data_IF_957190172451
#
_entry.id   IF_957190172451
#
_cell.length_a   1.000
_cell.length_b   1.000
_cell.length_c   1.000
_cell.angle_alpha   90.00
_cell.angle_beta   90.00
_cell.angle_gamma   90.00
#
_symmetry.space_group_name_H-M   'P 1'
#
loop_
_entity.id
_entity.type
_entity.pdbx_description
1 polymer ?
#
# COMPACT_ATOMS: atom_id res chain seq x y z
N UNK A 1 18.27 -13.83 70.50
CA UNK A 1 18.21 -15.45 69.60
C UNK A 1 17.99 -15.01 68.18
N UNK A 2 19.07 -15.66 67.34
CA UNK A 2 18.60 -15.73 65.74
C UNK A 2 17.05 -15.99 65.16
N UNK A 3 16.44 -15.47 64.70
CA UNK A 3 15.34 -15.78 63.85
C UNK A 3 16.05 -15.84 62.60
N UNK A 4 15.40 -17.23 62.11
CA UNK A 4 15.55 -17.48 60.66
C UNK A 4 14.95 -16.71 59.45
N UNK A 5 15.23 -15.90 58.44
CA UNK A 5 14.28 -15.44 57.43
C UNK A 5 13.92 -16.89 56.47
N UNK A 6 12.18 -17.53 56.58
CA UNK A 6 12.06 -18.20 56.13
C UNK A 6 11.28 -17.10 54.84
N UNK A 7 12.35 -17.02 53.39
CA UNK A 7 11.76 -17.47 52.61
C UNK A 7 13.30 -17.50 51.35
N UNK A 8 13.06 -18.60 50.78
CA UNK A 8 14.06 -18.72 49.45
C UNK A 8 13.26 -18.50 48.70
N UNK A 9 13.05 -17.55 47.65
CA UNK A 9 13.01 -16.86 46.50
C UNK A 9 13.70 -16.80 45.35
N UNK A 10 14.72 -18.29 45.18
CA UNK A 10 15.10 -18.96 44.40
C UNK A 10 14.66 -19.72 44.10
N UNK A 11 14.17 -19.79 42.77
CA UNK A 11 13.02 -21.41 41.64
C UNK A 11 11.82 -21.12 41.92
N UNK A 12 11.08 -20.08 41.57
CA UNK A 12 10.30 -19.61 40.62
C UNK A 12 10.41 -20.12 39.01
N UNK A 13 11.15 -21.19 38.51
CA UNK A 13 10.60 -21.50 36.97
C UNK A 13 9.39 -21.06 36.60
N UNK A 14 9.12 -20.01 36.26
CA UNK A 14 7.65 -19.65 34.94
C UNK A 14 8.11 -20.43 34.20
N UNK A 15 7.46 -21.34 34.04
CA UNK A 15 7.45 -22.70 32.52
C UNK A 15 6.51 -21.66 32.12
N UNK A 16 6.75 -20.63 31.04
CA UNK A 16 5.88 -19.89 29.94
C UNK A 16 5.01 -20.93 29.40
N UNK A 17 3.54 -20.80 29.61
CA UNK A 17 2.32 -21.43 29.45
C UNK A 17 2.05 -20.81 28.03
N UNK A 18 3.10 -20.84 26.73
CA UNK A 18 2.47 -20.95 25.46
C UNK A 18 2.84 -21.93 25.09
N UNK A 19 1.84 -22.91 24.99
CA UNK A 19 1.48 -23.76 24.11
C UNK A 19 -0.23 -23.37 23.32
N UNK A 20 -0.51 -22.95 22.31
CA UNK A 20 -1.80 -22.98 21.74
C UNK A 20 -2.57 -24.58 21.82
N UNK A 21 -3.71 -24.81 22.44
CA UNK A 21 -4.08 -25.66 22.36
C UNK A 21 -4.83 -25.96 21.55
N UNK A 22 -3.96 -26.82 20.72
CA UNK A 22 -4.77 -27.90 18.91
C UNK A 22 -4.83 -28.79 19.78
N UNK A 23 -6.37 -28.74 19.65
CA UNK A 23 -7.25 -29.65 19.88
C UNK A 23 -7.31 -30.54 18.40
N UNK A 24 -6.10 -31.74 18.68
CA UNK A 24 -6.48 -32.70 17.70
C UNK A 24 -7.67 -33.46 17.72
N UNK A 25 -7.96 -33.46 17.21
CA UNK A 25 -9.68 -34.13 16.87
C UNK A 25 -8.48 -35.70 15.92
N UNK A 26 -8.71 -36.30 16.66
CA UNK A 26 -7.86 -38.00 16.35
C UNK A 26 -8.95 -38.93 15.62
N UNK A 27 -8.65 -38.58 14.41
CA UNK A 27 -8.88 -39.11 13.48
C UNK A 27 -8.52 -40.64 13.63
N UNK A 28 -9.05 -41.48 14.33
CA UNK A 28 -8.26 -43.25 13.71
C UNK A 28 -9.53 -43.93 12.98
N UNK A 29 -8.25 -43.65 11.88
CA UNK A 29 -9.02 -44.96 10.77
C UNK A 29 -8.71 -44.32 9.54
N UNK A 30 -7.02 -44.58 9.08
CA UNK A 30 -7.34 -45.36 7.45
C UNK A 30 -5.40 -45.65 7.19
N UNK A 31 -5.46 -46.81 7.03
CA UNK A 31 -3.72 -47.21 6.50
C UNK A 31 -3.50 -47.25 5.27
N UNK A 32 -3.79 -46.40 4.99
CA UNK A 32 -4.02 -45.81 2.90
C UNK A 32 -3.16 -44.99 2.86
N UNK A 33 -2.81 -44.39 3.79
CA UNK A 33 -2.46 -42.97 3.79
C UNK A 33 -0.52 -42.11 3.45
N UNK A 34 -0.23 -43.55 2.70
CA UNK A 34 1.34 -42.93 2.40
C UNK A 34 1.19 -42.42 0.76
N UNK A 35 0.34 -43.46 0.05
CA UNK A 35 0.40 -43.20 -1.54
C UNK A 35 -0.28 -42.21 -1.80
N UNK A 36 -1.50 -41.49 -1.28
CA UNK A 36 -2.16 -40.08 -0.92
C UNK A 36 -1.36 -38.99 -1.23
N UNK A 37 -0.44 -39.36 -0.66
CA UNK A 37 0.92 -37.99 0.19
C UNK A 37 1.28 -37.31 -0.78
N UNK A 38 2.06 -37.79 -1.80
CA UNK A 38 2.61 -37.75 -2.58
C UNK A 38 2.28 -37.24 -3.61
N UNK A 39 0.64 -37.62 -4.07
CA UNK A 39 -0.07 -37.66 -5.08
C UNK A 39 -0.93 -35.73 -4.76
N UNK A 40 -1.39 -35.77 -3.42
CA UNK A 40 -1.85 -34.66 -2.70
C UNK A 40 -1.15 -33.62 -2.76
N UNK A 41 0.43 -33.69 -2.57
CA UNK A 41 1.22 -32.93 -2.59
C UNK A 41 2.06 -31.92 -3.87
N UNK A 42 1.89 -33.04 -4.74
CA UNK A 42 2.04 -32.76 -6.75
C UNK A 42 0.88 -31.91 -6.84
N UNK A 43 -0.56 -32.18 -6.39
CA UNK A 43 -1.68 -31.12 -6.86
C UNK A 43 -1.60 -30.34 -6.28
N UNK A 44 -1.28 -29.49 -5.04
CA UNK A 44 -0.80 -28.42 -4.22
C UNK A 44 0.45 -27.61 -5.05
N UNK A 45 1.32 -27.91 -5.34
CA UNK A 45 2.03 -27.03 -6.42
C UNK A 45 1.51 -27.22 -7.26
N UNK A 46 1.26 -27.54 -8.49
CA UNK A 46 0.65 -27.79 -9.66
C UNK A 46 -0.91 -26.39 -9.78
N UNK A 47 -1.56 -26.40 -8.32
CA UNK A 47 -2.19 -25.47 -8.18
C UNK A 47 -1.77 -24.63 -8.11
N UNK A 48 -0.53 -24.20 -7.04
CA UNK A 48 0.09 -22.98 -6.63
C UNK A 48 0.64 -22.37 -8.19
N UNK A 49 1.70 -22.83 -8.76
CA UNK A 49 1.92 -22.51 -10.41
C UNK A 49 1.13 -22.18 -11.04
N UNK A 50 0.20 -22.97 -11.27
CA UNK A 50 -1.35 -22.32 -11.87
C UNK A 50 -1.85 -21.49 -11.56
N UNK A 51 -2.03 -20.62 -9.93
CA UNK A 51 -2.49 -19.61 -9.73
C UNK A 51 -1.60 -18.40 -9.75
N UNK A 52 -0.40 -18.48 -9.58
CA UNK A 52 0.87 -17.70 -10.07
C UNK A 52 0.30 -17.18 -11.50
N UNK A 53 0.53 -18.14 -12.64
CA UNK A 53 0.06 -17.65 -13.89
C UNK A 53 -0.67 -17.27 -14.00
N UNK A 54 -2.45 -17.24 -13.56
CA UNK A 54 -3.48 -16.44 -13.01
C UNK A 54 -3.05 -15.17 -12.68
N UNK A 55 -2.87 -15.15 -11.65
CA UNK A 55 -2.33 -13.42 -11.17
C UNK A 55 -1.65 -13.20 -12.11
N UNK A 56 0.01 -13.33 -12.54
CA UNK A 56 0.31 -12.88 -13.33
C UNK A 56 -0.24 -12.33 -15.08
N UNK A 57 -1.28 -13.21 -15.35
CA UNK A 57 -1.61 -13.11 -16.48
C UNK A 57 -3.37 -12.29 -16.87
N UNK A 58 -3.53 -12.07 -15.38
CA UNK A 58 -4.55 -11.03 -14.95
C UNK A 58 -3.72 -9.62 -15.08
N UNK A 59 -2.63 -9.50 -14.24
CA UNK A 59 -1.88 -8.13 -14.29
C UNK A 59 -1.58 -7.94 -15.73
N UNK A 60 -0.94 -8.40 -16.29
CA UNK A 60 -0.64 -8.35 -17.57
C UNK A 60 -1.67 -7.27 -18.21
N UNK A 61 -2.87 -8.12 -18.42
CA UNK A 61 -4.19 -7.51 -18.96
C UNK A 61 -4.29 -6.56 -18.56
N UNK A 62 -4.53 -6.31 -17.02
CA UNK A 62 -4.27 -5.03 -16.72
C UNK A 62 -3.93 -3.71 -16.87
N UNK A 63 -2.49 -4.04 -17.09
CA UNK A 63 -1.12 -3.52 -17.48
C UNK A 63 -1.81 -2.78 -19.11
N UNK A 64 -1.96 -3.67 -20.16
CA UNK A 64 -2.26 -3.41 -21.21
C UNK A 64 -3.45 -2.49 -21.36
N UNK A 65 -4.26 -2.80 -20.56
CA UNK A 65 -5.80 -2.06 -20.49
C UNK A 65 -5.40 -0.86 -19.95
N UNK A 66 -4.31 -0.47 -18.96
CA UNK A 66 -4.14 0.99 -18.69
C UNK A 66 -2.99 1.65 -20.14
N UNK A 67 -2.81 0.72 -20.95
CA UNK A 67 -1.97 1.37 -22.42
C UNK A 67 -2.48 2.18 -22.72
N UNK A 68 -3.91 1.36 -23.11
CA UNK A 68 -5.02 1.54 -23.92
C UNK A 68 -5.66 2.60 -23.80
N UNK A 69 -6.25 2.92 -22.37
CA UNK A 69 -6.60 3.75 -22.01
C UNK A 69 -6.07 5.04 -21.91
N UNK A 70 -4.49 4.87 -21.79
CA UNK A 70 -3.72 6.01 -21.85
C UNK A 70 -3.74 7.01 -23.56
N UNK A 71 -3.63 5.82 -23.90
CA UNK A 71 -3.41 5.83 -25.38
C UNK A 71 -4.58 7.00 -25.73
N UNK A 72 -6.09 6.24 -25.25
CA UNK A 72 -7.38 7.23 -26.16
C UNK A 72 -7.05 8.28 -25.16
N UNK A 73 -7.11 8.55 -24.05
CA UNK A 73 -6.76 9.76 -23.86
C UNK A 73 -5.75 10.50 -24.40
N UNK A 74 -4.36 10.33 -24.73
CA UNK A 74 -3.84 11.49 -25.55
C UNK A 74 -4.30 11.41 -27.13
N UNK A 75 -4.97 10.84 -27.74
CA UNK A 75 -6.04 10.95 -28.95
C UNK A 75 -7.09 11.98 -28.44
N UNK A 76 -8.04 11.70 -27.54
CA UNK A 76 -9.16 12.66 -27.46
C UNK A 76 -8.49 14.13 -27.30
N UNK A 77 -7.35 13.99 -26.24
CA UNK A 77 -6.57 15.36 -25.69
C UNK A 77 -5.87 15.99 -27.49
N UNK A 78 -5.61 14.92 -28.32
CA UNK A 78 -5.68 15.21 -29.96
C UNK A 78 -6.10 15.92 -30.65
N UNK A 79 -7.71 15.58 -30.39
CA UNK A 79 -8.52 15.87 -31.30
C UNK A 79 -9.38 16.88 -31.09
N UNK A 80 -9.98 16.77 -30.09
CA UNK A 80 -11.17 17.37 -29.46
C UNK A 80 -10.63 17.55 -27.39
N UNK A 81 -9.45 18.96 -27.36
CA UNK A 81 -9.05 18.74 -25.93
C UNK A 81 -9.93 19.42 -25.06
N UNK A 82 -11.55 20.47 -25.21
CA UNK A 82 -12.25 20.90 -24.73
C UNK A 82 -13.03 20.01 -23.85
N UNK A 83 -12.74 18.21 -24.42
CA UNK A 83 -14.19 17.19 -23.63
C UNK A 83 -13.10 16.86 -22.54
N UNK A 84 -11.72 17.29 -22.13
CA UNK A 84 -10.98 16.41 -21.20
C UNK A 84 -10.60 18.06 -20.15
N UNK A 85 -10.58 18.89 -20.71
CA UNK A 85 -10.59 20.08 -19.63
C UNK A 85 -11.79 20.76 -19.43
N UNK A 86 -12.37 20.93 -18.70
CA UNK A 86 -12.98 21.82 -18.51
C UNK A 86 -13.13 23.38 -18.43
N UNK A 87 -13.60 24.51 -18.90
CA UNK A 87 -13.31 25.54 -18.72
C UNK A 87 -12.82 26.60 -17.74
N UNK A 88 -13.23 26.05 -16.63
CA UNK A 88 -13.12 26.44 -15.24
C UNK A 88 -10.90 25.98 -15.13
N UNK A 89 -11.02 24.78 -15.39
CA UNK A 89 -9.12 24.19 -15.13
C UNK A 89 -8.36 24.52 -16.04
N UNK A 90 -8.90 25.71 -17.60
CA UNK A 90 -8.14 25.80 -18.68
C UNK A 90 -8.11 27.40 -18.36
N UNK A 91 -9.44 28.06 -17.72
CA UNK A 91 -8.83 29.61 -17.14
C UNK A 91 -8.23 29.47 -15.69
N UNK A 92 -7.89 28.37 -15.13
CA UNK A 92 -7.03 28.46 -13.35
C UNK A 92 -5.55 28.17 -14.62
N UNK A 93 -5.64 27.36 -15.41
CA UNK A 93 -3.99 27.10 -15.90
C UNK A 93 -3.47 28.88 -16.67
N UNK A 94 -4.30 29.10 -17.24
CA UNK A 94 -4.08 30.34 -17.90
C UNK A 94 -3.45 31.58 -17.09
N UNK A 95 -4.43 31.94 -16.16
CA UNK A 95 -3.83 32.77 -14.84
C UNK A 95 -2.77 32.61 -14.14
N UNK A 96 -2.15 31.01 -14.55
CA UNK A 96 -0.70 30.82 -13.76
C UNK A 96 0.26 31.20 -15.07
N UNK A 97 0.41 32.27 -15.36
CA UNK A 97 1.49 32.89 -16.49
C UNK A 97 2.82 32.39 -16.49
N UNK A 98 2.91 31.20 -16.39
CA UNK A 98 4.48 30.42 -16.68
C UNK A 98 4.36 29.00 -18.07
N UNK A 99 4.24 29.33 -19.00
CA UNK A 99 5.17 28.61 -20.32
C UNK A 99 4.51 26.98 -20.27
N UNK A 100 4.00 27.05 -19.99
CA UNK A 100 2.87 25.34 -20.03
C UNK A 100 1.81 25.55 -20.49
N UNK A 101 0.91 24.73 -21.67
CA UNK A 101 -0.57 24.52 -22.15
C UNK A 101 -1.10 24.19 -20.98
N UNK A 102 -2.38 23.85 -20.70
CA UNK A 102 -2.68 22.75 -19.82
C UNK A 102 -2.75 21.33 -20.62
N UNK A 103 -2.64 21.61 -21.60
CA UNK A 103 -3.33 20.51 -22.95
C UNK A 103 -1.69 19.61 -22.76
N UNK A 104 -0.14 19.86 -22.27
CA UNK A 104 0.68 19.04 -22.42
C UNK A 104 0.85 17.99 -21.28
N UNK A 105 0.18 19.08 -19.93
CA UNK A 105 0.50 18.05 -19.00
C UNK A 105 -0.76 16.39 -18.81
N UNK A 106 -1.87 16.41 -20.18
CA UNK A 106 -2.30 15.42 -20.12
C UNK A 106 -1.40 14.49 -20.72
N UNK A 107 -0.55 14.77 -21.53
CA UNK A 107 0.44 13.91 -22.45
C UNK A 107 1.34 13.99 -21.87
N UNK A 108 1.83 14.26 -20.73
CA UNK A 108 3.08 14.14 -19.86
C UNK A 108 2.38 12.88 -18.96
N UNK A 109 0.90 13.18 -18.36
CA UNK A 109 0.14 12.19 -17.64
C UNK A 109 -0.01 11.03 -18.27
N UNK A 110 0.07 10.77 -19.48
CA UNK A 110 -0.11 9.68 -20.17
C UNK A 110 0.56 8.93 -20.65
N UNK A 111 1.57 9.99 -20.65
CA UNK A 111 3.35 8.96 -20.99
C UNK A 111 3.79 7.96 -19.79
N UNK A 112 3.57 9.20 -18.55
CA UNK A 112 3.71 8.48 -17.59
C UNK A 112 3.09 6.98 -17.20
N UNK A 113 1.91 7.06 -17.35
CA UNK A 113 0.72 5.76 -17.23
C UNK A 113 1.57 4.69 -18.37
N UNK A 114 1.44 4.91 -19.46
CA UNK A 114 2.44 3.88 -20.33
C UNK A 114 3.74 3.70 -20.21
N UNK A 115 4.22 4.70 -19.86
CA UNK A 115 5.96 3.82 -19.16
C UNK A 115 5.70 3.14 -17.92
N UNK A 116 4.81 3.52 -17.37
CA UNK A 116 4.18 2.74 -15.75
C UNK A 116 4.30 1.77 -16.00
N UNK A 117 3.14 1.38 -17.19
CA UNK A 117 2.58 0.05 -17.61
C UNK A 117 3.53 -0.70 -18.69
N UNK A 118 4.22 -0.09 -19.18
CA UNK A 118 5.19 -0.98 -20.18
C UNK A 118 6.58 -1.72 -18.99
N UNK A 119 6.87 -0.77 -17.77
CA UNK A 119 7.10 -1.80 -16.75
C UNK A 119 7.08 -2.83 -16.18
N UNK A 120 5.76 -2.17 -15.89
CA UNK A 120 4.96 -3.37 -15.58
C UNK A 120 5.08 -5.19 -16.27
N UNK A 121 4.75 -5.10 -17.67
CA UNK A 121 5.10 -5.75 -18.58
C UNK A 121 6.13 -6.37 -18.42
N UNK A 122 7.32 -5.59 -18.49
CA UNK A 122 8.58 -6.29 -18.65
C UNK A 122 8.76 -7.27 -16.83
N UNK A 123 7.99 -6.55 -15.84
CA UNK A 123 8.49 -7.26 -15.02
C UNK A 123 7.79 -8.29 -14.44
N UNK A 124 6.89 -8.46 -15.23
CA UNK A 124 5.78 -9.69 -15.28
C UNK A 124 6.13 -10.65 -15.99
N UNK A 125 6.50 -10.59 -17.00
CA UNK A 125 7.23 -11.52 -18.21
C UNK A 125 8.62 -11.93 -17.51
N UNK A 126 9.20 -11.45 -17.13
CA UNK A 126 10.75 -12.20 -16.19
C UNK A 126 9.95 -13.33 -15.04
N UNK A 127 8.73 -12.53 -14.39
CA UNK A 127 8.60 -13.70 -13.20
C UNK A 127 7.60 -14.94 -13.92
N UNK A 128 7.28 -14.79 -15.22
CA UNK A 128 6.87 -15.59 -15.93
C UNK A 128 7.78 -16.73 -16.04
N UNK A 129 9.00 -16.53 -16.93
CA UNK A 129 9.65 -16.97 -17.12
C UNK A 129 10.09 -17.89 -16.04
N UNK A 130 10.28 -17.07 -14.61
CA UNK A 130 11.40 -17.85 -13.60
C UNK A 130 9.90 -18.77 -13.31
N UNK A 131 8.71 -18.65 -12.95
CA UNK A 131 7.69 -19.93 -12.92
C UNK A 131 8.15 -20.72 -13.63
N UNK A 132 8.40 -20.35 -14.85
CA UNK A 132 8.78 -21.84 -15.95
C UNK A 132 9.55 -22.59 -15.95
N UNK A 133 10.95 -22.30 -15.53
CA UNK A 133 12.13 -22.35 -14.94
C UNK A 133 11.75 -23.42 -13.63
N UNK A 134 11.04 -22.79 -12.73
CA UNK A 134 10.48 -23.54 -11.30
C UNK A 134 10.21 -24.72 -11.66
N UNK A 135 9.14 -24.74 -12.32
CA UNK A 135 8.08 -26.09 -12.84
C UNK A 135 9.34 -27.11 -13.06
N UNK A 136 10.20 -26.47 -14.00
CA UNK A 136 10.76 -27.34 -14.88
C UNK A 136 11.78 -28.11 -13.60
N UNK A 137 12.27 -27.34 -12.98
CA UNK A 137 13.16 -27.61 -12.01
C UNK A 137 12.64 -28.82 -10.82
N UNK A 138 11.78 -28.55 -10.53
CA UNK A 138 10.58 -29.35 -9.51
C UNK A 138 9.82 -30.61 -9.94
N UNK A 139 10.08 -30.74 -11.65
CA UNK A 139 9.38 -31.96 -12.07
C UNK A 139 10.84 -33.02 -12.12
N UNK A 140 12.04 -31.98 -12.48
CA UNK A 140 13.07 -33.09 -12.98
C UNK A 140 13.97 -33.24 -10.94
N UNK A 141 13.27 -32.46 -9.76
CA UNK A 141 13.57 -32.96 -8.66
C UNK A 141 12.48 -33.98 -8.13
N UNK A 142 11.44 -34.07 -8.62
CA UNK A 142 10.60 -34.92 -8.14
C UNK A 142 10.45 -36.52 -8.12
N UNK A 143 11.65 -36.54 -9.29
CA UNK A 143 11.95 -37.95 -10.06
C UNK A 143 13.14 -38.17 -9.63
N UNK A 144 14.21 -37.08 -8.51
CA UNK A 144 15.05 -37.90 -7.73
C UNK A 144 14.97 -37.57 -6.36
N UNK A 145 15.53 -38.19 -5.37
CA UNK A 145 15.40 -38.61 -4.19
C UNK A 145 15.97 -37.33 -3.23
N UNK A 146 16.51 -36.73 -4.15
CA UNK A 146 17.26 -35.47 -3.17
C UNK A 146 15.92 -33.95 -3.67
N UNK A 147 15.67 -34.30 -2.65
CA UNK A 147 14.37 -32.69 -2.18
C UNK A 147 15.04 -31.81 -2.00
N UNK A 148 15.66 -31.18 -2.28
CA UNK A 148 16.46 -29.73 -1.89
C UNK A 148 15.11 -28.27 -2.43
N UNK A 149 15.31 -27.81 -1.44
CA UNK A 149 14.18 -26.88 -1.75
C UNK A 149 14.42 -25.49 -2.70
N UNK A 150 13.72 -25.61 -3.72
CA UNK A 150 13.64 -24.98 -5.14
C UNK A 150 13.87 -23.15 -4.70
N UNK A 151 15.14 -22.50 -4.88
CA UNK A 151 15.20 -21.08 -4.72
C UNK A 151 14.14 -20.11 -5.37
N UNK A 152 13.16 -20.88 -6.40
CA UNK A 152 12.42 -20.02 -6.32
C UNK A 152 11.28 -19.84 -5.23
N UNK A 153 10.91 -21.05 -4.99
CA UNK A 153 9.50 -21.00 -3.91
C UNK A 153 10.17 -20.48 -2.54
N UNK A 154 11.86 -19.92 -2.15
CA UNK A 154 11.75 -19.01 -1.19
C UNK A 154 12.09 -17.96 -1.59
N UNK A 155 12.25 -17.18 -2.85
CA UNK A 155 12.12 -16.17 -3.31
C UNK A 155 10.25 -15.48 -3.11
N UNK A 156 9.65 -16.58 -3.49
CA UNK A 156 7.93 -16.61 -3.45
C UNK A 156 7.83 -16.29 -2.07
N UNK A 157 8.30 -16.96 -0.94
CA UNK A 157 7.53 -16.88 0.16
C UNK A 157 8.26 -15.28 0.37
N UNK A 158 9.51 -15.06 0.50
CA UNK A 158 9.49 -13.78 0.88
C UNK A 158 9.06 -13.05 0.18
N UNK A 159 8.59 -12.91 -0.97
CA UNK A 159 8.25 -11.60 -1.84
C UNK A 159 6.80 -12.04 -0.99
N UNK A 160 6.25 -12.89 -0.62
CA UNK A 160 4.70 -13.30 0.16
C UNK A 160 4.65 -12.28 1.38
N UNK A 161 5.57 -12.71 2.13
CA UNK A 161 6.05 -11.71 3.43
C UNK A 161 5.92 -10.14 3.31
N UNK A 162 6.91 -9.83 2.51
CA UNK A 162 7.13 -8.53 2.22
C UNK A 162 5.65 -7.64 1.80
N UNK A 163 5.55 -8.52 0.74
CA UNK A 163 3.99 -8.15 0.15
C UNK A 163 3.23 -7.90 0.81
N UNK A 164 3.01 -8.62 2.07
CA UNK A 164 1.81 -8.78 3.24
C UNK A 164 2.11 -6.95 4.01
N UNK A 165 3.61 -6.72 4.30
CA UNK A 165 3.65 -5.70 4.83
C UNK A 165 3.41 -4.28 4.19
N UNK A 166 4.15 -4.71 2.68
CA UNK A 166 3.80 -3.78 1.92
C UNK A 166 2.71 -2.75 1.77
N UNK A 167 1.39 -4.12 1.27
CA UNK A 167 0.14 -3.94 1.64
C UNK A 167 -0.76 -3.79 2.62
N UNK A 168 0.07 -4.01 3.80
CA UNK A 168 -0.41 -3.37 5.00
C UNK A 168 -0.16 -1.52 5.42
N UNK A 169 1.19 -1.39 4.87
CA UNK A 169 1.33 0.06 5.30
C UNK A 169 0.15 0.82 4.12
N UNK A 170 0.74 0.11 2.67
CA UNK A 170 -0.37 1.29 1.70
C UNK A 170 -1.36 1.37 2.21
N UNK A 171 -2.50 0.40 3.29
CA UNK A 171 -3.53 0.84 3.56
C UNK A 171 -3.85 1.76 4.83
N UNK A 172 -2.69 1.70 5.79
CA UNK A 172 -2.65 2.79 6.44
C UNK A 172 -1.71 3.75 6.12
N UNK A 173 -1.48 3.83 4.82
CA UNK A 173 -1.23 5.53 3.94
C UNK A 173 -2.71 6.09 3.51
N UNK A 174 -3.22 4.96 2.95
CA UNK A 174 -4.61 5.26 2.55
C UNK A 174 -5.44 5.84 3.30
N UNK A 175 -5.85 5.03 4.37
CA UNK A 175 -7.15 5.48 5.30
C UNK A 175 -6.57 6.41 6.39
N UNK A 176 -4.74 6.59 6.65
CA UNK A 176 -4.53 7.86 7.62
C UNK A 176 -4.51 9.28 6.61
N UNK A 177 -4.30 9.08 5.34
CA UNK A 177 -4.00 10.43 4.56
C UNK A 177 -5.86 11.23 3.93
N UNK A 178 -6.22 9.53 3.30
CA UNK A 178 -7.74 9.62 3.10
C UNK A 178 -8.48 9.78 4.04
N UNK A 179 -8.57 9.20 5.25
CA UNK A 179 -9.33 9.80 6.42
C UNK A 179 -9.03 11.70 6.94
N UNK A 180 -7.62 11.61 7.18
CA UNK A 180 -7.43 12.97 7.35
C UNK A 180 -8.02 14.03 5.98
N UNK A 181 -7.68 13.54 5.10
CA UNK A 181 -8.24 14.47 4.00
C UNK A 181 -10.05 14.68 4.34
N UNK A 182 -10.57 13.82 4.31
CA UNK A 182 -11.96 13.87 4.81
C UNK A 182 -12.61 14.57 5.78
N UNK A 183 -11.97 13.99 6.73
CA UNK A 183 -12.14 14.84 8.33
C UNK A 183 -11.75 16.45 7.89
N UNK A 184 -10.77 16.78 7.28
CA UNK A 184 -10.51 18.30 7.02
C UNK A 184 -11.50 18.81 5.98
N UNK A 185 -11.84 17.88 5.23
CA UNK A 185 -13.38 18.41 4.00
C UNK A 185 -14.32 18.79 4.75
N UNK A 186 -15.00 17.64 5.30
CA UNK A 186 -16.14 17.97 6.40
C UNK A 186 -15.89 18.62 7.99
N UNK A 187 -14.96 19.11 8.15
CA UNK A 187 -15.01 20.07 9.27
C UNK A 187 -15.00 21.35 8.39
N UNK A 188 -14.12 21.75 7.75
CA UNK A 188 -13.76 23.14 7.13
C UNK A 188 -14.58 23.72 6.20
N UNK A 189 -15.77 22.77 5.31
CA UNK A 189 -16.61 23.02 4.36
C UNK A 189 -17.50 24.11 4.99
N UNK A 190 -17.78 23.98 6.45
CA UNK A 190 -18.83 25.52 6.81
C UNK A 190 -18.00 26.40 7.67
N UNK A 191 -16.61 26.19 7.83
CA UNK A 191 -15.88 26.79 8.65
C UNK A 191 -15.64 28.50 7.80
N UNK A 192 -15.26 29.28 8.13
CA UNK A 192 -14.93 30.59 8.76
C UNK A 192 -14.12 30.89 9.20
N UNK A 193 -12.40 31.26 9.52
CA UNK A 193 -12.05 31.81 10.45
C UNK A 193 -10.49 32.69 9.84
N UNK A 194 -10.64 33.55 11.36
CA UNK A 194 -9.80 34.51 11.03
C UNK A 194 -8.88 34.16 11.91
N UNK A 195 -7.73 34.50 11.60
CA UNK A 195 -5.89 34.65 12.85
C UNK A 195 -5.99 36.48 12.65
N UNK A 196 -5.78 36.97 13.64
CA UNK A 196 -5.98 38.60 14.51
C UNK A 196 -7.66 38.50 14.66
N UNK A 197 -7.19 39.66 15.79
CA UNK A 197 -8.52 40.62 15.60
C UNK A 197 -8.50 42.29 14.84
N UNK A 198 -8.97 42.55 13.97
CA UNK A 198 -8.99 43.66 13.22
C UNK A 198 -8.66 44.90 14.03
N UNK A 199 -9.32 44.85 15.14
CA UNK A 199 -9.02 46.37 15.82
C UNK A 199 -8.02 46.54 17.20
N UNK A 200 -7.36 45.00 17.44
CA UNK A 200 -6.00 44.84 18.50
C UNK A 200 -4.91 44.16 17.60
N UNK A 201 -4.79 43.88 16.66
CA UNK A 201 -3.93 43.43 16.00
C UNK A 201 -3.67 43.66 14.60
N UNK A 202 -2.37 43.92 14.21
CA UNK A 202 -2.12 44.79 12.89
C UNK A 202 -2.23 43.06 11.84
N UNK A 203 -1.88 42.11 12.05
CA UNK A 203 -1.65 40.83 11.59
C UNK A 203 -3.36 40.16 11.10
N UNK A 204 -4.26 40.99 10.38
CA UNK A 204 -5.55 39.84 10.24
C UNK A 204 -5.55 39.07 9.19
N UNK A 205 -5.77 37.79 9.15
CA UNK A 205 -6.04 37.10 8.31
C UNK A 205 -7.45 36.19 7.91
N UNK A 206 -8.09 37.09 7.36
CA UNK A 206 -9.28 36.25 7.29
C UNK A 206 -9.31 34.79 5.91
N UNK A 207 -9.40 33.55 6.64
CA UNK A 207 -9.53 32.44 5.52
C UNK A 207 -10.73 31.79 6.00
N UNK A 208 -11.39 32.15 4.62
CA UNK A 208 -12.71 31.74 3.98
C UNK A 208 -12.57 30.08 3.62
N UNK A 209 -12.54 28.85 4.82
CA UNK A 209 -12.23 28.12 4.27
C UNK A 209 -13.71 27.56 3.45
N UNK A 210 -14.73 28.18 3.34
CA UNK A 210 -16.46 27.92 2.81
C UNK A 210 -16.02 27.98 1.31
N UNK A 211 -15.42 29.39 1.35
CA UNK A 211 -16.08 29.79 -0.49
C UNK A 211 -14.20 29.01 -1.30
N UNK A 212 -13.14 28.46 -0.74
CA UNK A 212 -12.16 27.66 -1.03
C UNK A 212 -12.75 26.20 -1.37
N UNK A 213 -13.28 25.59 -0.67
CA UNK A 213 -14.03 24.65 -0.49
C UNK A 213 -14.46 24.42 -1.41
N UNK A 214 -15.85 25.14 -1.88
CA UNK A 214 -17.13 25.21 -2.83
C UNK A 214 -16.32 25.88 -4.08
N UNK A 215 -15.09 26.50 -3.95
CA UNK A 215 -14.57 26.69 -5.58
C UNK A 215 -14.00 25.44 -6.01
N UNK A 216 -13.08 24.52 -4.94
CA UNK A 216 -12.65 23.74 -5.54
C UNK A 216 -13.81 22.47 -5.42
N UNK A 217 -14.87 22.51 -5.16
CA UNK A 217 -15.61 21.04 -5.47
C UNK A 217 -17.23 21.76 -5.67
N UNK A 218 -17.83 21.42 -6.78
CA UNK A 218 -19.19 21.51 -6.69
C UNK A 218 -20.18 21.00 -5.91
N UNK A 219 -20.11 19.81 -5.03
CA UNK A 219 -20.47 19.58 -3.67
C UNK A 219 -19.61 19.01 -3.13
N UNK A 220 -19.41 19.62 -1.86
CA UNK A 220 -18.14 18.88 -1.18
C UNK A 220 -18.82 18.02 -0.61
N UNK A 221 -20.15 18.05 0.22
CA UNK A 221 -20.76 16.63 0.66
C UNK A 221 -20.95 15.15 0.22
N UNK A 222 -21.03 15.25 -1.48
CA UNK A 222 -20.78 14.90 -2.14
C UNK A 222 -19.70 13.67 -2.23
N UNK A 223 -18.46 14.75 -2.34
CA UNK A 223 -17.40 14.26 -2.13
C UNK A 223 -16.84 13.69 -1.16
N UNK A 224 -17.18 14.23 0.31
CA UNK A 224 -16.97 13.35 1.60
C UNK A 224 -17.65 12.37 1.63
N UNK A 225 -19.09 11.74 0.58
CA UNK A 225 -19.67 10.47 0.55
C UNK A 225 -18.91 9.45 -0.69
N UNK A 226 -18.82 9.98 -0.92
CA UNK A 226 -17.64 9.50 -2.25
C UNK A 226 -16.36 8.74 -1.50
N UNK A 227 -15.57 9.69 -0.63
CA UNK A 227 -14.79 9.36 -0.23
C UNK A 227 -14.85 8.21 0.66
N UNK A 228 -15.72 8.87 1.34
CA UNK A 228 -16.10 7.40 2.55
C UNK A 228 -16.26 6.11 1.81
N UNK A 229 -17.49 6.29 1.31
CA UNK A 229 -17.53 4.68 0.31
C UNK A 229 -16.55 4.02 -0.39
N UNK A 230 -15.29 4.95 -0.50
CA UNK A 230 -14.04 3.98 -1.49
C UNK A 230 -13.17 3.83 0.04
N UNK A 231 -13.01 4.38 0.48
CA UNK A 231 -12.22 3.87 1.70
C UNK A 231 -12.85 2.35 2.48
N UNK A 232 -14.18 2.46 2.90
CA UNK A 232 -14.82 1.59 3.58
C UNK A 232 -14.43 0.22 2.39
N UNK A 233 -14.69 0.44 0.67
CA UNK A 233 -14.56 -0.63 0.23
C UNK A 233 -13.38 -1.15 0.14
N UNK A 234 -11.90 -0.10 0.36
CA UNK A 234 -10.59 -0.47 0.80
C UNK A 234 -10.37 -1.16 1.69
N UNK A 235 -11.29 -1.04 2.76
CA UNK A 235 -11.02 -1.47 4.25
C UNK A 235 -11.14 -3.05 3.67
N UNK A 236 -12.86 -3.84 2.86
CA UNK A 236 -13.20 -5.17 2.57
C UNK A 236 -11.93 -5.92 2.24
N UNK A 237 -11.66 -5.07 0.85
CA UNK A 237 -10.99 -5.47 0.18
C UNK A 237 -9.33 -5.84 0.34
N UNK A 238 -9.11 -5.42 1.59
CA UNK A 238 -7.71 -5.64 2.13
C UNK A 238 -7.90 -6.58 3.17
N UNK A 239 -8.98 -6.75 3.61
CA UNK A 239 -9.35 -8.45 4.51
C UNK A 239 -9.22 -9.28 3.76
N UNK A 240 -9.77 -9.36 2.19
CA UNK A 240 -9.95 -10.42 1.47
C UNK A 240 -8.61 -10.54 1.15
N UNK A 241 -7.66 -9.60 0.47
CA UNK A 241 -6.92 -9.64 0.11
C UNK A 241 -5.51 -10.50 1.16
N UNK A 242 -5.48 -10.14 2.60
CA UNK A 242 -4.81 -10.52 3.81
C UNK A 242 -5.33 -12.21 4.20
N UNK A 243 -6.55 -12.43 3.34
CA UNK A 243 -7.01 -13.99 3.83
C UNK A 243 -6.45 -14.62 2.79
N UNK A 244 -6.44 -14.20 1.57
CA UNK A 244 -5.81 -14.63 0.07
C UNK A 244 -4.38 -15.51 0.56
N UNK A 245 -3.77 -14.26 0.93
CA UNK A 245 -2.13 -14.29 1.46
C UNK A 245 -2.11 -15.51 2.51
N UNK A 246 -2.85 -15.02 3.83
CA UNK A 246 -2.83 -16.20 5.09
C UNK A 246 -2.86 -17.43 4.07
N UNK A 247 -3.86 -17.37 3.51
CA UNK A 247 -3.94 -19.11 3.27
C UNK A 247 -2.31 -19.28 2.33
N UNK A 248 -2.40 -18.61 1.10
CA UNK A 248 -0.91 -19.15 0.33
C UNK A 248 0.00 -19.01 1.42
N UNK A 249 0.45 -18.60 2.60
CA UNK A 249 1.42 -18.90 3.23
C UNK A 249 1.62 -19.97 3.64
N UNK A 250 0.52 -20.39 4.00
CA UNK A 250 0.47 -21.73 5.50
C UNK A 250 -0.02 -22.85 4.05
N UNK A 251 -0.42 -22.89 2.92
CA UNK A 251 0.22 -23.68 1.60
C UNK A 251 1.41 -23.66 1.18
N UNK A 252 1.91 -22.83 1.64
CA UNK A 252 3.60 -23.09 1.36
C UNK A 252 4.49 -23.50 2.14
N UNK A 253 3.92 -23.22 3.71
CA UNK A 253 4.43 -23.76 5.21
C UNK A 253 4.40 -25.11 5.38
N UNK A 254 3.18 -25.54 5.01
CA UNK A 254 2.18 -27.31 4.98
C UNK A 254 3.31 -28.43 4.00
N UNK A 255 3.77 -27.33 3.00
CA UNK A 255 4.68 -28.08 1.46
C UNK A 255 5.96 -28.63 1.96
N UNK A 256 6.60 -27.65 2.49
CA UNK A 256 8.02 -27.92 3.23
C UNK A 256 8.06 -28.70 4.85
N UNK A 257 7.11 -29.53 5.48
CA UNK A 257 6.69 -29.39 6.49
C UNK A 257 7.56 -30.19 7.03
N UNK A 258 8.99 -30.73 7.17
CA UNK A 258 9.79 -30.86 8.00
C UNK A 258 11.03 -30.75 8.43
N UNK A 259 11.33 -29.20 8.54
CA UNK A 259 12.64 -28.24 8.58
C UNK A 259 11.78 -26.82 9.00
N UNK A 260 12.38 -26.13 9.73
CA UNK A 260 12.63 -24.60 9.22
C UNK A 260 12.82 -23.97 7.85
N UNK A 261 12.11 -24.18 6.94
CA UNK A 261 12.08 -23.69 5.61
C UNK A 261 13.15 -22.49 5.19
N UNK A 262 13.11 -21.53 6.37
CA UNK A 262 13.95 -20.73 6.49
C UNK A 262 13.93 -20.31 7.89
N UNK A 263 15.23 -19.75 8.51
CA UNK A 263 15.35 -19.30 10.07
C UNK A 263 14.31 -18.13 10.30
N UNK A 264 13.82 -18.30 11.32
CA UNK A 264 12.93 -17.24 11.95
C UNK A 264 14.09 -15.95 12.25
N UNK A 265 14.90 -15.82 12.74
CA UNK A 265 15.81 -14.72 12.57
C UNK A 265 16.07 -14.00 11.22
N UNK A 266 16.34 -14.90 10.24
CA UNK A 266 16.18 -13.93 8.52
C UNK A 266 14.95 -13.78 8.00
N UNK A 267 13.79 -14.29 8.59
CA UNK A 267 12.27 -13.89 8.42
C UNK A 267 12.10 -12.12 9.20
N UNK A 268 12.15 -12.34 10.27
CA UNK A 268 12.52 -10.73 11.11
C UNK A 268 13.39 -10.14 10.96
N UNK A 269 14.04 -10.74 10.37
CA UNK A 269 15.49 -9.36 9.94
C UNK A 269 14.65 -8.68 8.49
N UNK A 270 14.22 -9.68 7.60
CA UNK A 270 13.37 -9.00 6.33
C UNK A 270 12.13 -8.24 6.96
N UNK A 271 11.41 -8.57 7.84
CA UNK A 271 9.99 -7.66 8.32
C UNK A 271 10.45 -6.40 8.65
N UNK A 272 11.55 -6.51 9.71
CA UNK A 272 11.82 -5.56 10.38
C UNK A 272 12.33 -4.42 9.30
N UNK A 273 13.41 -4.55 8.72
CA UNK A 273 14.25 -3.97 7.79
C UNK A 273 12.74 -3.31 6.23
N UNK A 274 12.10 -4.21 6.94
CA UNK A 274 10.84 -4.09 5.36
C UNK A 274 10.05 -2.32 6.74
N UNK A 275 9.53 -2.70 7.28
CA UNK A 275 8.55 -1.91 8.27
C UNK A 275 9.24 -0.85 8.48
N UNK A 276 10.42 -0.95 8.92
CA UNK A 276 11.44 0.37 9.30
C UNK A 276 11.98 1.16 7.92
N UNK A 277 11.36 0.94 6.98
CA UNK A 277 11.59 1.75 5.38
C UNK A 277 10.19 2.42 5.50
N UNK A 278 9.22 1.74 5.48
CA UNK A 278 7.68 2.24 5.41
C UNK A 278 7.20 3.30 6.65
N UNK A 279 7.80 2.75 7.79
CA UNK A 279 7.49 4.25 8.68
C UNK A 279 8.72 5.24 8.70
N UNK A 280 9.81 4.91 7.92
CA UNK A 280 10.39 6.26 7.74
C UNK A 280 9.77 7.55 6.71
N UNK A 281 8.90 6.73 5.38
CA UNK A 281 8.72 6.72 4.48
C UNK A 281 7.55 7.93 5.24
N UNK A 282 6.53 6.99 6.11
CA UNK A 282 5.44 7.81 6.82
C UNK A 282 5.87 9.02 7.67
N UNK A 283 6.58 8.73 7.96
CA UNK A 283 7.23 9.73 9.21
C UNK A 283 7.68 11.06 8.20
N UNK A 284 8.32 10.87 7.38
CA UNK A 284 8.87 11.66 6.07
C UNK A 284 6.91 12.47 5.25
N UNK A 285 6.60 11.46 4.62
CA UNK A 285 5.28 12.02 4.14
C UNK A 285 4.71 12.96 5.04
N UNK A 286 4.52 12.58 6.41
CA UNK A 286 3.59 13.34 7.17
C UNK A 286 4.44 14.65 8.01
N UNK A 287 5.46 14.68 8.00
CA UNK A 287 6.39 16.17 8.16
C UNK A 287 6.54 16.83 6.88
N UNK A 288 6.26 16.86 6.09
CA UNK A 288 6.01 17.16 4.48
C UNK A 288 4.48 17.81 4.54
N UNK A 289 3.12 17.21 4.98
CA UNK A 289 2.02 17.46 5.16
C UNK A 289 1.71 19.00 6.21
N UNK A 290 2.94 18.56 7.36
CA UNK A 290 3.06 19.55 8.28
C UNK A 290 3.48 21.19 7.52
N UNK A 291 5.26 20.74 7.83
CA UNK A 291 6.04 21.76 6.93
C UNK A 291 5.77 22.43 6.19
N UNK A 292 4.43 22.19 4.94
CA UNK A 292 4.62 22.66 3.75
C UNK A 292 3.60 23.83 4.08
N UNK A 293 2.27 23.47 5.30
CA UNK A 293 1.56 24.75 5.09
C UNK A 293 1.73 25.59 6.52
N UNK A 294 2.88 25.10 7.46
CA UNK A 294 3.73 26.32 8.31
C UNK A 294 4.62 26.57 7.81
N UNK A 295 5.46 26.67 6.73
CA UNK A 295 6.53 27.42 5.67
C UNK A 295 5.18 27.94 5.04
N UNK A 296 4.45 27.94 4.39
CA UNK A 296 2.95 29.00 3.68
C UNK A 296 2.99 30.58 4.39
N UNK A 297 2.57 29.95 5.72
CA UNK A 297 1.93 30.80 6.93
C UNK A 297 3.05 31.74 7.28
N UNK A 298 4.64 31.29 7.14
CA UNK A 298 5.81 31.76 7.51
C UNK A 298 6.27 32.93 6.46
N UNK A 299 6.16 32.46 5.43
CA UNK A 299 5.92 33.34 3.93
C UNK A 299 5.22 34.45 4.12
N UNK A 300 3.94 34.28 4.16
CA UNK A 300 2.67 35.05 4.30
C UNK A 300 3.27 36.33 5.12
N UNK A 301 3.83 36.19 6.16
CA UNK A 301 4.02 36.80 7.30
C UNK A 301 5.13 37.59 7.22
N UNK A 302 6.27 37.00 6.55
CA UNK A 302 7.21 37.84 5.86
C UNK A 302 6.91 39.07 5.16
N UNK A 303 6.38 38.21 3.72
CA UNK A 303 5.92 39.33 2.43
C UNK A 303 5.15 40.54 3.24
N UNK A 304 4.40 40.16 4.22
CA UNK A 304 3.16 41.41 5.04
C UNK A 304 4.25 42.35 5.65
N UNK A 305 5.09 42.01 6.53
CA UNK A 305 6.22 42.52 7.45
C UNK A 305 6.72 43.81 6.09
N UNK A 306 7.57 42.99 5.02
CA UNK A 306 8.46 43.92 4.12
C UNK A 306 7.24 44.71 3.70
N UNK A 307 6.54 44.36 2.75
CA UNK A 307 5.01 45.48 2.38
C UNK A 307 5.25 46.76 3.23
N UNK A 308 5.06 46.29 4.38
CA UNK A 308 4.74 47.75 5.40
C UNK A 308 5.68 48.22 5.63
N UNK A 309 7.20 47.66 5.84
CA UNK A 309 8.07 48.60 6.00
C UNK A 309 8.27 49.57 4.85
N UNK A 310 8.09 48.76 3.39
CA UNK A 310 8.26 49.53 2.38
C UNK A 310 7.47 51.08 2.20
N UNK A 311 5.69 51.13 2.97
CA UNK A 311 4.73 51.75 3.17
C UNK A 311 5.17 53.01 4.10
N UNK A 312 6.09 52.65 4.64
CA UNK A 312 6.74 54.13 5.63
C UNK A 312 7.66 54.93 4.81
#
# INVERSE_FOLDING_TARGET
MQIKPVNDTSTLNLVAINQPRVQSVSFKGASTQELNSEQTVTFRIKSLFRFEKVINKLMLIFSLIVIIVAISLSLVNYFDPSLLLTAQVKQSFQNLNQGFEPIVYVYIFSAVLILFAIFKIASVSIDLGAIKKAEIAYRSQANSSNRNVNPYITKLYQKLILKQIDHNWITIFLLWFGGLFVAILFWLKNADWSIGNPEAFQLYIPITWNVWIKNAFVDPDLVVTLFLVILFAWIILHIVFALIRKKRKTDIEAFFSTGEFIDQDTIDRWISGRRKIWFRSFLLVNLFLIIIPVAYIIYQVIKRKKALKNAI
#
